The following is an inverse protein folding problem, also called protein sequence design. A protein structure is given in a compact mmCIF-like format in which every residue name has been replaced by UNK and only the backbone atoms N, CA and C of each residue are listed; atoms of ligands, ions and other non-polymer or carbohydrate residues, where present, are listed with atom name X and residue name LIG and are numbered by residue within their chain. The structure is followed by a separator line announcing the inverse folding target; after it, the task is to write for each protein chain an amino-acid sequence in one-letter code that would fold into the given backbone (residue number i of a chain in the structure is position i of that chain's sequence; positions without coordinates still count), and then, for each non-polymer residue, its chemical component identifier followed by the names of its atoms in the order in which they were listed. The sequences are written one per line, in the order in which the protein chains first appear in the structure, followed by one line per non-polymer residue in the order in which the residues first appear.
data_IF_837026234999
#
_entry.id   IF_837026234999
#
_cell.length_a   1.000
_cell.length_b   1.000
_cell.length_c   1.000
_cell.angle_alpha   90.00
_cell.angle_beta   90.00
_cell.angle_gamma   90.00
#
_symmetry.space_group_name_H-M   'P 1'
#
loop_
_entity.id
_entity.type
_entity.pdbx_description
1 polymer ?
#
# COMPACT_ATOMS: atom_id res chain seq x y z
N UNK A 1 6.41 17.61 -8.39
CA UNK A 1 5.54 17.71 -7.90
C UNK A 1 5.67 17.27 -6.36
N UNK A 2 4.51 17.79 -5.57
CA UNK A 2 4.72 17.10 -3.84
C UNK A 2 3.45 15.37 -4.43
N UNK A 3 3.91 14.35 -4.00
CA UNK A 3 3.16 13.46 -4.04
C UNK A 3 1.23 13.55 -3.74
N UNK A 4 0.21 13.72 -4.35
CA UNK A 4 -1.32 14.10 -4.35
C UNK A 4 -2.19 12.73 -3.43
N UNK A 5 -0.95 11.92 -3.10
CA UNK A 5 -2.02 10.66 -2.55
C UNK A 5 -1.31 11.08 -0.68
N UNK A 6 -2.18 10.97 0.09
CA UNK A 6 -3.06 10.49 1.14
C UNK A 6 -2.93 9.12 1.49
N UNK A 7 -2.18 8.40 2.40
CA UNK A 7 -2.50 6.96 2.46
C UNK A 7 -2.07 6.74 4.15
N UNK A 8 -3.24 5.99 4.63
CA UNK A 8 -2.90 5.46 6.27
C UNK A 8 -3.55 4.27 6.01
N UNK A 9 -2.75 3.01 7.09
CA UNK A 9 -3.25 2.00 7.40
C UNK A 9 -3.91 2.13 8.89
N UNK A 10 -4.98 2.22 8.51
CA UNK A 10 -5.97 1.90 9.76
C UNK A 10 -5.66 1.74 11.14
N UNK A 11 -4.60 0.40 11.37
CA UNK A 11 -4.06 -0.12 12.68
C UNK A 11 -2.41 0.14 12.87
N UNK A 12 -1.49 0.95 13.28
CA UNK A 12 -0.27 1.00 13.24
C UNK A 12 0.31 1.13 15.11
N UNK A 13 -1.33 0.90 15.92
CA UNK A 13 -0.69 0.92 17.57
C UNK A 13 -0.84 -0.67 18.06
N UNK A 14 -1.09 -1.41 17.43
CA UNK A 14 -1.71 -2.85 18.36
C UNK A 14 -1.23 -3.73 17.54
N UNK A 15 -0.75 -4.58 18.31
CA UNK A 15 -0.51 -6.58 17.73
C UNK A 15 -1.74 -6.58 16.93
N UNK A 16 -2.17 -6.16 15.93
CA UNK A 16 -3.72 -6.71 15.53
C UNK A 16 -3.11 -6.12 13.94
N UNK A 17 -3.40 -7.01 13.10
CA UNK A 17 -2.65 -6.84 11.35
C UNK A 17 -4.07 -6.73 10.58
N UNK A 18 -5.52 -6.88 11.46
CA UNK A 18 -6.61 -6.42 10.98
C UNK A 18 -6.92 -5.14 11.02
N UNK A 19 -7.22 -4.79 9.43
CA UNK A 19 -7.40 -3.15 9.53
C UNK A 19 -7.72 -2.56 8.30
N UNK A 20 -8.15 -1.69 7.65
CA UNK A 20 -8.19 -1.26 6.34
C UNK A 20 -7.73 0.07 6.12
N UNK A 21 -7.54 -0.04 4.44
CA UNK A 21 -6.94 1.40 3.86
C UNK A 21 -7.60 2.61 4.26
N UNK A 22 -7.26 3.54 4.59
CA UNK A 22 -7.75 4.82 4.42
C UNK A 22 -7.06 5.97 3.31
N UNK A 23 -7.06 5.91 1.72
CA UNK A 23 -6.48 6.37 0.98
C UNK A 23 -7.47 7.42 0.57
N UNK A 24 -6.73 9.48 0.34
CA UNK A 24 -6.92 10.08 -0.52
C UNK A 24 -6.16 10.58 -1.78
N UNK A 25 -6.95 11.19 -2.54
CA UNK A 25 -6.33 11.79 -3.79
C UNK A 25 -6.71 13.14 -3.81
N UNK A 26 -5.83 14.33 -3.71
CA UNK A 26 -6.36 15.20 -4.05
C UNK A 26 -7.65 15.91 -3.16
N UNK A 27 -7.58 15.23 -1.81
CA UNK A 27 -8.40 15.14 -0.18
C UNK A 27 -9.86 14.90 -1.06
N UNK A 28 -9.94 13.73 -2.16
CA UNK A 28 -11.18 12.72 -2.26
C UNK A 28 -10.35 11.52 -1.94
N UNK A 29 -11.61 10.73 -1.08
CA UNK A 29 -11.00 9.47 -0.35
C UNK A 29 -11.98 8.88 -1.34
N UNK A 30 -10.81 8.01 -1.71
CA UNK A 30 -10.82 6.53 -2.72
C UNK A 30 -10.93 5.21 -2.10
N UNK A 31 -12.34 5.00 -2.07
CA UNK A 31 -12.47 3.44 -2.12
C UNK A 31 -12.20 1.99 -2.61
N UNK A 32 -11.03 1.27 -2.05
CA UNK A 32 -10.22 0.24 -2.97
C UNK A 32 -11.28 -0.77 -3.10
N UNK A 33 -11.27 -1.65 -4.03
CA UNK A 33 -12.41 -2.53 -4.08
C UNK A 33 -12.03 -3.76 -2.78
N UNK A 34 -13.08 -4.30 -2.43
CA UNK A 34 -13.46 -4.82 -1.46
C UNK A 34 -12.76 -6.03 -1.13
N UNK A 35 -11.88 -7.09 -1.81
CA UNK A 35 -10.90 -8.00 -1.89
C UNK A 35 -10.33 -7.10 -1.74
N UNK A 36 -9.59 -6.12 -1.79
CA UNK A 36 -8.49 -5.60 -1.11
C UNK A 36 -8.02 -4.73 -0.23
N UNK A 37 -9.95 -4.08 0.27
CA UNK A 37 -9.37 -3.22 1.16
C UNK A 37 -8.68 -3.57 2.54
N UNK A 38 -8.92 -4.85 2.80
CA UNK A 38 -8.22 -5.39 3.91
C UNK A 38 -6.81 -6.53 3.92
N UNK A 39 -6.00 -6.05 2.79
CA UNK A 39 -5.00 -6.67 2.61
C UNK A 39 -4.05 -6.21 2.06
N UNK A 40 -2.68 -6.37 2.76
CA UNK A 40 -1.55 -5.92 1.86
C UNK A 40 -1.23 -5.29 0.77
N UNK A 41 -0.25 -4.31 0.28
CA UNK A 41 -0.16 -3.95 -0.68
C UNK A 41 0.81 -4.92 -1.58
N UNK A 42 1.30 -5.51 -1.25
CA UNK A 42 2.43 -5.85 -1.76
C UNK A 42 3.85 -5.55 -1.61
N UNK A 43 3.94 -4.38 -1.23
CA UNK A 43 5.07 -3.57 -1.55
C UNK A 43 6.32 -3.61 -0.89
N UNK A 44 7.52 -3.37 -1.59
CA UNK A 44 8.58 -3.67 -0.82
C UNK A 44 9.27 -3.03 0.27
N UNK A 45 9.14 -3.76 1.64
CA UNK A 45 10.00 -3.23 2.40
C UNK A 45 10.26 -4.45 3.64
N UNK A 46 10.92 -4.35 4.68
CA UNK A 46 11.08 -4.76 5.77
C UNK A 46 9.98 -5.08 7.03
N UNK A 47 9.49 -6.40 6.61
CA UNK A 47 8.03 -5.85 7.37
C UNK A 47 7.92 -6.77 9.09
N UNK A 48 9.35 -6.82 9.35
CA UNK A 48 9.59 -7.56 10.45
C UNK A 48 9.59 -6.15 12.02
N UNK A 49 8.81 -6.86 13.13
CA UNK A 49 9.02 -5.73 13.90
C UNK A 49 9.88 -5.84 14.90
N UNK A 50 10.81 -6.99 15.00
CA UNK A 50 11.69 -6.66 16.09
C UNK A 50 12.97 -6.76 15.32
N UNK A 51 13.20 -6.69 14.16
CA UNK A 51 14.61 -6.77 13.55
C UNK A 51 13.57 -5.96 12.23
N UNK A 52 13.97 -4.28 12.44
CA UNK A 52 13.46 -3.61 11.12
C UNK A 52 14.34 -3.22 9.97
N UNK A 53 15.41 -3.49 10.04
CA UNK A 53 16.36 -3.09 9.31
C UNK A 53 17.12 -4.37 8.86
N UNK A 54 16.71 -5.86 9.47
CA UNK A 54 17.37 -6.86 8.66
C UNK A 54 16.56 -7.43 7.13
N UNK A 55 17.73 -7.27 6.13
CA UNK A 55 17.33 -7.08 4.98
C UNK A 55 17.50 -8.65 4.39
N UNK A 56 17.25 -9.69 5.34
CA UNK A 56 16.98 -11.19 5.53
C UNK A 56 14.87 -11.67 5.34
N UNK A 57 14.47 -9.77 5.91
CA UNK A 57 13.16 -10.33 6.02
C UNK A 57 12.82 -8.87 4.96
N UNK A 58 13.55 -9.43 3.89
CA UNK A 58 12.91 -8.06 2.88
C UNK A 58 12.05 -8.76 1.89
N UNK A 59 11.09 -8.26 1.40
CA UNK A 59 9.94 -8.75 0.71
C UNK A 59 9.03 -7.72 0.05
N UNK A 60 8.20 -8.34 -0.58
CA UNK A 60 7.16 -7.47 -1.77
C UNK A 60 8.15 -7.26 -3.51
N UNK A 61 7.65 -6.44 -3.86
CA UNK A 61 8.24 -5.54 -5.28
C UNK A 61 8.75 -4.53 -4.71
N UNK A 62 9.69 -4.33 -5.49
CA UNK A 62 10.04 -2.78 -5.75
C UNK A 62 9.28 -1.81 -6.97
N UNK A 63 9.49 -0.82 -7.13
CA UNK A 63 7.80 0.38 -7.88
C UNK A 63 7.60 -0.54 -9.53
N UNK A 64 8.62 -0.48 -10.01
CA UNK A 64 8.79 -0.94 -11.51
C UNK A 64 7.71 -2.51 -11.58
N UNK A 65 7.98 -3.65 -10.43
CA UNK A 65 7.52 -4.59 -10.99
C UNK A 65 5.91 -4.75 -10.27
N UNK A 66 6.10 -4.15 -9.11
CA UNK A 66 4.59 -3.69 -8.44
C UNK A 66 4.00 -3.42 -9.49
N UNK A 67 4.59 -2.44 -10.19
CA UNK A 67 2.99 -1.82 -11.16
C UNK A 67 3.03 -2.62 -12.45
N UNK A 68 4.40 -3.34 -12.99
CA UNK A 68 3.46 -4.36 -13.49
C UNK A 68 2.49 -5.44 -13.13
N UNK A 69 2.50 -5.90 -11.92
CA UNK A 69 1.54 -6.76 -11.39
C UNK A 69 0.18 -6.46 -11.06
N UNK A 70 0.44 -5.05 -10.57
CA UNK A 70 -0.99 -4.50 -10.44
C UNK A 70 -1.53 -3.47 -11.19
N UNK A 71 -0.88 -3.22 -12.26
CA UNK A 71 -1.84 -2.30 -13.34
C UNK A 71 -3.23 -2.37 -13.66
N UNK A 72 -3.19 -4.13 -14.16
CA UNK A 72 -4.59 -4.31 -14.34
C UNK A 72 -5.64 -3.51 -13.59
N UNK A 73 -5.83 -4.30 -12.17
CA UNK A 73 -6.71 -3.80 -11.38
C UNK A 73 -6.67 -2.51 -10.76
N UNK A 74 -5.32 -1.74 -11.03
CA UNK A 74 -5.12 -0.10 -10.71
C UNK A 74 -5.79 0.93 -11.89
N UNK A 75 -5.51 0.10 -12.76
CA UNK A 75 -6.29 1.26 -13.89
C UNK A 75 -7.93 0.89 -13.91
N UNK A 76 -8.50 -0.12 -13.82
CA UNK A 76 -9.87 -0.13 -13.26
C UNK A 76 -10.36 0.78 -12.30
N UNK A 77 -9.58 0.48 -11.60
CA UNK A 77 -10.07 1.00 -10.25
C UNK A 77 -9.69 2.79 -10.28
N UNK A 78 -8.63 3.27 -10.54
CA UNK A 78 -8.39 4.51 -11.35
C UNK A 78 -9.33 5.16 -11.82
N UNK A 79 -10.18 4.60 -13.09
CA UNK A 79 -11.06 4.87 -14.05
C UNK A 79 -12.27 4.72 -13.08
N UNK A 80 -12.51 4.45 -12.12
CA UNK A 80 -14.02 4.20 -12.12
C UNK A 80 -13.78 5.55 -10.73
N UNK A 81 -12.65 5.58 -10.37
CA UNK A 81 -12.65 6.81 -9.32
C UNK A 81 -11.95 8.06 -10.09
N UNK A 82 -12.32 8.51 -11.17
CA UNK A 82 -11.80 9.54 -11.68
C UNK A 82 -10.23 9.98 -11.30
N UNK A 83 -9.28 9.41 -11.19
CA UNK A 83 -7.88 9.34 -11.29
C UNK A 83 -7.30 9.16 -12.39
N UNK A 84 -6.32 9.95 -13.16
CA UNK A 84 -5.39 9.98 -14.08
C UNK A 84 -4.71 8.53 -13.94
N UNK A 85 -4.72 8.02 -15.40
CA UNK A 85 -3.84 7.07 -15.71
C UNK A 85 -2.66 7.43 -16.25
N UNK A 86 -1.69 8.35 -15.55
CA UNK A 86 -0.49 8.87 -15.45
C UNK A 86 0.52 7.44 -15.25
N UNK A 87 1.47 7.40 -15.76
CA UNK A 87 2.43 6.33 -15.07
C UNK A 87 3.05 7.55 -14.04
N UNK A 88 3.43 8.88 -13.60
CA UNK A 88 3.80 9.29 -12.57
C UNK A 88 2.78 9.13 -11.61
N UNK A 89 1.50 9.27 -11.13
CA UNK A 89 0.64 9.27 -10.96
C UNK A 89 0.73 7.98 -9.99
N UNK A 90 0.32 6.80 -11.31
CA UNK A 90 0.70 5.25 -10.05
C UNK A 90 1.75 4.91 -9.69
N UNK A 91 3.49 5.76 -10.00
CA UNK A 91 4.64 5.60 -8.94
C UNK A 91 4.17 6.42 -7.73
N UNK A 92 3.25 7.88 -7.58
CA UNK A 92 2.87 8.04 -6.42
C UNK A 92 1.83 7.33 -5.70
N UNK A 93 1.69 6.55 -6.06
CA UNK A 93 0.44 6.11 -5.54
C UNK A 93 1.55 4.89 -4.66
N UNK A 94 2.04 4.19 -5.36
CA UNK A 94 2.83 3.27 -4.75
C UNK A 94 4.17 3.59 -3.94
N UNK A 95 4.16 4.99 -4.26
CA UNK A 95 5.17 5.11 -2.73
C UNK A 95 4.53 5.87 -1.47
N UNK A 96 3.20 6.03 -1.67
CA UNK A 96 2.33 6.43 -0.83
C UNK A 96 1.97 5.44 0.23
N UNK A 97 1.28 4.13 -0.44
CA UNK A 97 0.92 2.96 0.14
C UNK A 97 2.32 2.45 0.56
N UNK A 98 3.36 2.47 0.08
CA UNK A 98 4.65 1.76 0.64
C UNK A 98 5.17 2.07 2.26
N UNK A 99 5.03 3.56 2.23
CA UNK A 99 5.42 4.15 3.20
C UNK A 99 4.23 2.85 4.37
N UNK A 100 3.42 2.84 4.04
CA UNK A 100 2.19 2.60 4.78
C UNK A 100 1.89 1.35 4.89
N UNK A 101 2.31 0.45 4.07
CA UNK A 101 2.12 -1.08 3.69
C UNK A 101 2.85 -1.86 5.24
N UNK A 102 2.12 -3.03 5.30
CA UNK A 102 2.11 -3.75 6.79
C UNK A 102 2.16 -5.32 5.77
N UNK A 103 2.41 -6.41 7.08
CA UNK A 103 2.40 -7.93 6.68
C UNK A 103 1.92 -8.21 7.74
N UNK A 104 1.17 -9.50 7.66
CA UNK A 104 1.17 -10.19 9.26
C UNK A 104 2.30 -10.49 10.24
N UNK A 105 3.67 -10.15 9.71
CA UNK A 105 4.58 -10.16 10.23
C UNK A 105 5.01 -9.20 11.10
N UNK A 106 3.97 -8.09 10.63
CA UNK A 106 4.86 -6.56 11.27
C UNK A 106 3.66 -5.81 12.34
N UNK A 107 2.92 -7.41 12.64
CA UNK A 107 2.17 -6.99 14.10
C UNK A 107 2.58 -7.94 15.33
N UNK A 108 3.40 -8.86 15.36
CA UNK A 108 4.11 -9.39 16.17
C UNK A 108 3.38 -10.40 16.91
N UNK A 109 1.61 -10.79 16.40
CA UNK A 109 0.76 -11.40 16.86
C UNK A 109 0.41 -12.56 16.57
N UNK A 110 1.17 -12.63 15.53
CA UNK A 110 1.70 -14.34 14.69
C UNK A 110 3.20 -14.93 14.67
N UNK A 111 3.12 -15.39 15.68
CA UNK A 111 4.28 -15.83 16.02
C UNK A 111 3.49 -17.63 16.44
#
# INVERSE_FOLDING_TARGET
MSNPFTVAWSRKQQVMCLGYWIIHYNGKELILPKERQDKDMGTKGIYNYMDPDDELYLEGLDEDDWIVENIEWLSDWFIEQDVPLEEEIIRYFYQAVNKEDWRCGSCGGCI
#
